data_IF_639285269358
#
_entry.id   IF_639285269358
#
_cell.length_a   1.000
_cell.length_b   1.000
_cell.length_c   1.000
_cell.angle_alpha   90.00
_cell.angle_beta   90.00
_cell.angle_gamma   90.00
#
_symmetry.space_group_name_H-M   'P 1'
#
loop_
_entity.id
_entity.type
_entity.pdbx_description
1 polymer ?
#
# COMPACT_ATOMS: atom_id res chain seq x y z
N UNK A 1 9.11 -19.38 4.35
CA UNK A 1 9.25 -19.12 5.45
C UNK A 1 8.40 -19.08 6.86
N UNK A 2 7.64 -17.98 6.54
CA UNK A 2 6.92 -17.91 7.74
C UNK A 2 6.03 -19.01 8.44
N UNK A 3 5.22 -20.12 7.90
CA UNK A 3 4.80 -21.45 8.29
C UNK A 3 5.79 -22.14 8.85
N UNK A 4 6.95 -22.34 8.10
CA UNK A 4 7.94 -23.30 8.47
C UNK A 4 8.67 -22.74 10.31
N UNK A 5 8.96 -21.37 9.96
CA UNK A 5 9.47 -20.57 11.20
C UNK A 5 8.45 -21.33 12.23
N UNK A 6 7.15 -20.67 11.73
CA UNK A 6 6.55 -20.46 13.41
C UNK A 6 5.95 -22.09 13.80
N UNK A 7 5.85 -22.99 13.02
CA UNK A 7 5.65 -24.43 13.30
C UNK A 7 6.79 -25.04 13.85
N UNK A 8 7.97 -24.55 13.80
CA UNK A 8 9.61 -24.53 14.50
C UNK A 8 9.49 -24.36 15.70
N UNK A 9 8.83 -23.21 16.27
CA UNK A 9 8.31 -22.02 17.24
C UNK A 9 7.39 -22.09 18.17
N UNK A 10 6.73 -23.02 18.15
CA UNK A 10 5.12 -23.38 19.00
C UNK A 10 4.17 -22.67 18.23
N UNK A 11 3.74 -22.29 17.02
CA UNK A 11 2.80 -21.95 16.34
C UNK A 11 2.33 -20.32 17.05
N UNK A 12 2.80 -19.43 17.15
CA UNK A 12 2.81 -18.77 18.10
C UNK A 12 1.77 -17.17 17.47
N UNK A 13 1.47 -17.17 16.02
CA UNK A 13 1.13 -16.88 14.70
C UNK A 13 -0.14 -17.89 14.20
N UNK A 14 -1.17 -16.98 13.37
CA UNK A 14 -1.99 -18.41 12.74
C UNK A 14 -1.07 -18.87 11.76
N UNK A 15 -0.87 -19.75 11.02
CA UNK A 15 -0.01 -20.23 9.79
C UNK A 15 -1.01 -20.09 8.44
N UNK A 16 -0.24 -19.17 8.33
CA UNK A 16 -0.86 -18.64 6.12
C UNK A 16 -1.39 -20.33 5.90
N UNK A 17 -0.44 -21.35 5.10
CA UNK A 17 -0.54 -21.99 4.49
C UNK A 17 -0.37 -23.57 5.15
N UNK A 18 0.08 -23.44 5.82
CA UNK A 18 0.28 -25.16 6.65
C UNK A 18 -1.05 -24.94 7.84
N UNK A 19 -1.38 -26.46 7.88
CA UNK A 19 -2.12 -27.09 8.34
C UNK A 19 -1.92 -28.08 9.40
N UNK A 20 -0.14 -27.71 9.65
CA UNK A 20 0.33 -29.41 11.01
C UNK A 20 0.09 -28.41 12.33
N UNK A 21 0.60 -29.50 12.67
CA UNK A 21 0.85 -28.98 14.50
C UNK A 21 2.43 -28.47 14.66
N UNK A 22 2.51 -28.09 15.89
CA UNK A 22 4.13 -27.19 16.14
C UNK A 22 4.76 -28.60 15.78
N UNK A 23 5.94 -28.62 15.49
CA UNK A 23 7.26 -29.74 15.27
C UNK A 23 8.33 -29.36 16.39
N UNK A 24 7.89 -30.04 17.06
CA UNK A 24 9.19 -30.12 18.23
C UNK A 24 10.50 -30.34 17.72
N UNK A 25 11.58 -29.41 18.20
CA UNK A 25 12.87 -30.40 18.32
C UNK A 25 13.25 -30.20 16.75
N UNK A 26 12.40 -29.15 15.77
CA UNK A 26 13.21 -28.40 14.64
C UNK A 26 13.71 -27.08 14.96
N UNK A 27 15.26 -26.26 14.53
CA UNK A 27 15.68 -25.35 14.64
C UNK A 27 14.75 -24.35 13.64
N UNK A 28 14.26 -23.15 13.82
CA UNK A 28 13.70 -22.22 13.27
C UNK A 28 14.18 -21.41 12.00
N UNK A 29 15.94 -21.53 12.28
CA UNK A 29 16.50 -21.12 11.13
C UNK A 29 16.78 -22.35 9.72
N UNK A 30 17.13 -23.34 10.31
CA UNK A 30 17.11 -24.87 9.16
C UNK A 30 16.19 -24.73 8.77
N UNK A 31 14.91 -24.73 9.09
CA UNK A 31 13.45 -24.65 8.36
C UNK A 31 13.33 -23.38 7.86
N UNK A 32 13.53 -21.98 8.20
CA UNK A 32 13.70 -21.15 7.35
C UNK A 32 14.50 -21.23 5.90
N UNK A 33 15.76 -21.75 5.90
CA UNK A 33 16.85 -22.16 4.97
C UNK A 33 16.12 -22.85 3.95
N UNK A 34 15.57 -24.07 4.58
CA UNK A 34 15.05 -25.31 3.68
C UNK A 34 13.53 -24.55 2.97
N UNK A 35 12.70 -24.10 3.94
CA UNK A 35 11.53 -23.45 2.71
C UNK A 35 12.12 -22.12 1.78
N UNK A 36 12.97 -21.33 2.31
CA UNK A 36 13.24 -20.15 1.51
C UNK A 36 14.12 -20.73 -0.13
N UNK A 37 14.85 -21.61 0.42
CA UNK A 37 16.15 -22.27 -1.11
C UNK A 37 14.42 -23.42 -1.84
N UNK A 38 14.31 -23.91 -1.45
CA UNK A 38 13.25 -24.96 -1.96
C UNK A 38 12.18 -23.86 -3.13
N UNK A 39 11.87 -22.85 -2.58
CA UNK A 39 11.10 -21.82 -3.13
C UNK A 39 12.08 -21.14 -4.17
N UNK A 40 13.21 -20.64 -3.55
CA UNK A 40 13.78 -20.18 -4.68
C UNK A 40 14.04 -21.35 -6.36
N UNK A 41 14.54 -22.24 -5.82
CA UNK A 41 14.62 -23.67 -6.41
C UNK A 41 13.71 -24.11 -7.59
N UNK A 42 12.28 -23.56 -7.01
CA UNK A 42 10.82 -24.10 -7.97
C UNK A 42 10.89 -22.61 -9.04
N UNK A 43 11.35 -21.49 -8.16
CA UNK A 43 11.28 -20.41 -9.06
C UNK A 43 12.75 -20.16 -10.29
N UNK A 44 13.33 -20.71 -10.07
CA UNK A 44 14.68 -20.45 -10.44
C UNK A 44 15.25 -21.25 -10.91
N UNK A 45 14.76 -22.53 -11.43
CA UNK A 45 15.21 -23.51 -11.86
C UNK A 45 16.77 -23.79 -12.39
N UNK A 46 17.22 -22.81 -13.32
CA UNK A 46 18.35 -22.45 -13.84
C UNK A 46 19.33 -22.67 -12.47
N UNK A 47 18.95 -22.09 -11.37
CA UNK A 47 20.04 -21.67 -10.70
C UNK A 47 20.06 -22.89 -9.12
N UNK A 48 19.34 -23.84 -9.82
CA UNK A 48 19.08 -24.59 -8.74
C UNK A 48 20.49 -25.26 -7.72
N UNK A 49 21.81 -25.52 -8.51
CA UNK A 49 22.92 -26.19 -7.76
C UNK A 49 23.62 -24.98 -6.83
N UNK A 50 23.48 -24.06 -7.68
CA UNK A 50 23.94 -22.62 -6.44
C UNK A 50 22.82 -22.66 -5.14
N UNK A 51 21.55 -22.44 -5.46
CA UNK A 51 21.01 -22.46 -4.65
C UNK A 51 21.16 -23.52 -3.84
N UNK A 52 20.93 -24.95 -3.83
CA UNK A 52 21.57 -26.00 -3.32
C UNK A 52 22.64 -25.63 -2.07
N UNK A 53 23.59 -25.42 -3.10
CA UNK A 53 25.15 -25.14 -2.48
C UNK A 53 24.99 -24.23 -1.15
N UNK A 54 23.90 -22.89 -1.11
CA UNK A 54 23.97 -21.88 -0.14
C UNK A 54 23.19 -22.29 0.74
N UNK A 55 21.93 -23.30 0.58
CA UNK A 55 20.93 -23.61 0.97
C UNK A 55 21.96 -24.60 3.01
N UNK A 56 22.19 -25.62 1.77
CA UNK A 56 23.31 -26.69 2.54
C UNK A 56 24.54 -25.82 3.38
N UNK A 57 24.98 -24.85 3.17
CA UNK A 57 26.12 -23.94 3.66
C UNK A 57 25.72 -23.75 4.97
N UNK A 58 24.15 -22.93 4.64
CA UNK A 58 23.83 -21.98 5.75
C UNK A 58 23.18 -23.05 6.76
N UNK A 59 22.39 -24.29 6.25
CA UNK A 59 22.39 -25.33 7.22
C UNK A 59 23.26 -26.50 7.55
N UNK A 60 24.59 -26.21 7.24
CA UNK A 60 25.47 -26.65 7.88
C UNK A 60 26.22 -25.80 9.60
N UNK A 61 26.18 -24.64 9.01
CA UNK A 61 26.69 -23.66 9.76
C UNK A 61 26.23 -23.59 11.45
N UNK A 62 24.85 -23.35 11.27
CA UNK A 62 24.12 -23.87 12.69
C UNK A 62 24.23 -25.30 13.66
N UNK A 63 25.51 -25.88 13.17
CA UNK A 63 25.58 -26.88 13.59
C UNK A 63 25.04 -28.13 14.07
N UNK A 64 24.35 -28.18 14.21
CA UNK A 64 22.52 -29.09 14.53
C UNK A 64 23.04 -30.45 14.67
N UNK A 65 22.49 -31.41 15.64
CA UNK A 65 21.76 -33.02 15.18
C UNK A 65 21.61 -33.02 14.34
N UNK A 66 22.03 -34.24 13.56
CA UNK A 66 21.50 -35.06 12.58
C UNK A 66 20.11 -35.61 12.98
N UNK A 67 19.69 -35.62 13.19
CA UNK A 67 18.21 -35.68 14.53
C UNK A 67 17.25 -34.30 13.97
N UNK A 68 18.40 -33.04 14.57
CA UNK A 68 17.22 -31.44 14.14
C UNK A 68 17.20 -31.03 13.12
N UNK A 69 19.00 -31.29 12.08
CA UNK A 69 18.93 -31.29 10.97
C UNK A 69 17.67 -31.75 10.11
N UNK A 70 17.33 -33.31 10.13
CA UNK A 70 16.37 -33.76 9.39
C UNK A 70 14.78 -33.38 9.24
N UNK A 71 14.41 -33.14 10.47
CA UNK A 71 13.47 -32.74 11.09
C UNK A 71 13.18 -31.35 10.49
N UNK A 72 14.07 -30.39 10.86
CA UNK A 72 13.81 -29.10 10.33
C UNK A 72 13.84 -29.03 8.56
N UNK A 73 14.35 -29.38 8.35
CA UNK A 73 14.83 -29.94 6.53
C UNK A 73 13.78 -30.18 5.97
N UNK A 74 12.95 -31.70 6.38
CA UNK A 74 11.79 -31.79 5.80
C UNK A 74 10.51 -31.19 5.94
N UNK A 75 10.67 -30.08 7.35
CA UNK A 75 9.45 -29.45 7.75
C UNK A 75 9.67 -27.97 6.52
N UNK A 76 10.62 -27.47 6.72
CA UNK A 76 10.94 -26.31 5.35
C UNK A 76 10.37 -27.08 3.93
N UNK A 77 11.24 -27.77 3.44
CA UNK A 77 11.02 -28.25 2.30
C UNK A 77 9.59 -28.65 1.66
N UNK A 78 9.24 -29.76 2.83
CA UNK A 78 7.68 -29.80 2.60
C UNK A 78 6.50 -28.61 2.58
N UNK A 79 6.39 -27.42 3.53
CA UNK A 79 5.69 -26.50 3.52
C UNK A 79 5.90 -25.77 2.01
N UNK A 80 7.36 -25.48 1.81
CA UNK A 80 7.38 -24.97 0.82
C UNK A 80 6.89 -25.60 -0.77
N UNK A 81 6.94 -26.97 -0.78
CA UNK A 81 6.52 -27.58 -2.03
C UNK A 81 5.04 -27.58 -1.85
N UNK A 82 4.51 -27.70 -0.92
CA UNK A 82 3.07 -27.64 -0.57
C UNK A 82 2.46 -26.45 -1.19
N UNK A 83 3.32 -25.29 -0.83
CA UNK A 83 2.84 -23.49 -0.53
C UNK A 83 2.92 -23.74 -2.33
N UNK A 84 4.07 -23.87 -3.12
CA UNK A 84 3.98 -23.36 -4.73
C UNK A 84 3.35 -24.40 -5.14
N UNK A 85 2.74 -25.57 -5.02
CA UNK A 85 1.46 -26.43 -5.35
C UNK A 85 0.69 -25.94 -5.08
N UNK A 86 -0.06 -25.45 -4.51
CA UNK A 86 -1.50 -24.96 -4.07
C UNK A 86 -1.39 -23.82 -5.02
N UNK A 87 -0.32 -23.25 -5.39
CA UNK A 87 -0.38 -21.65 -6.52
C UNK A 87 -0.37 -21.94 -7.78
N UNK A 88 0.13 -22.84 -8.66
CA UNK A 88 -0.07 -23.46 -9.76
C UNK A 88 -0.99 -23.58 -10.48
N UNK A 89 -2.48 -22.89 -10.37
CA UNK A 89 -3.29 -22.20 -10.90
C UNK A 89 -3.45 -21.43 -10.48
N UNK A 90 -3.24 -20.69 -10.29
CA UNK A 90 -3.14 -18.96 -9.34
C UNK A 90 -3.80 -17.57 -10.88
N UNK A 91 -3.31 -18.18 -11.74
CA UNK A 91 -3.19 -17.76 -13.02
C UNK A 91 -1.81 -16.77 -13.64
N UNK A 92 -1.15 -16.69 -12.53
CA UNK A 92 0.42 -15.85 -12.84
C UNK A 92 0.84 -16.46 -14.11
N UNK A 93 0.99 -17.95 -13.84
CA UNK A 93 1.72 -18.66 -15.43
C UNK A 93 1.02 -18.40 -16.79
N UNK A 94 -0.58 -17.73 -16.38
CA UNK A 94 -0.88 -16.96 -18.03
C UNK A 94 -1.38 -15.47 -18.04
N UNK A 95 -0.81 -14.75 -16.80
CA UNK A 95 -1.42 -13.80 -17.00
C UNK A 95 -0.77 -12.91 -18.50
N UNK A 96 0.18 -13.07 -18.82
CA UNK A 96 0.75 -12.81 -20.26
C UNK A 96 -1.03 -12.86 -21.61
N UNK A 97 -1.68 -12.00 -21.73
CA UNK A 97 -2.81 -12.42 -22.35
C UNK A 97 -2.81 -11.67 -23.62
N UNK A 98 -3.14 -11.49 -24.64
CA UNK A 98 -3.13 -10.47 -25.84
C UNK A 98 -3.92 -9.29 -25.63
N UNK A 99 -3.17 -8.03 -25.73
CA UNK A 99 -4.06 -6.83 -25.93
C UNK A 99 -3.98 -6.15 -26.94
N UNK A 100 -5.07 -5.07 -27.72
CA UNK A 100 -5.27 -4.62 -28.59
C UNK A 100 -5.27 -2.82 -28.03
N UNK A 101 -4.41 -2.52 -28.82
CA UNK A 101 -4.99 -0.57 -28.57
C UNK A 101 -5.95 -0.23 -28.95
N UNK A 102 -6.43 1.10 -28.09
CA UNK A 102 -7.72 1.42 -28.34
C UNK A 102 -7.20 2.55 -29.25
N UNK A 103 -8.35 3.08 -29.74
CA UNK A 103 -8.20 4.33 -30.85
C UNK A 103 -9.37 5.35 -30.56
N UNK A 104 -9.24 5.94 -29.02
CA UNK A 104 -10.50 6.83 -28.81
C UNK A 104 -9.35 7.53 -28.01
N UNK A 105 -9.56 9.10 -27.96
CA UNK A 105 -9.10 9.89 -26.76
C UNK A 105 -8.88 8.98 -25.26
N UNK A 106 -7.80 9.58 -24.29
CA UNK A 106 -7.81 8.56 -23.66
C UNK A 106 -7.07 7.46 -23.31
N UNK A 107 -7.39 6.41 -24.53
CA UNK A 107 -6.97 5.29 -24.70
C UNK A 107 -5.27 4.98 -24.71
N UNK A 108 -4.67 4.33 -24.06
CA UNK A 108 -3.13 4.07 -23.84
C UNK A 108 -2.93 3.63 -25.30
N UNK A 109 -1.61 4.09 -25.56
CA UNK A 109 -0.96 3.65 -26.44
C UNK A 109 0.39 3.37 -26.27
N UNK A 110 1.30 3.00 -27.31
CA UNK A 110 2.89 2.87 -27.15
C UNK A 110 3.12 4.41 -27.82
N UNK A 111 4.14 4.98 -26.66
CA UNK A 111 5.07 6.07 -26.53
C UNK A 111 6.59 5.73 -27.26
N UNK A 112 6.73 4.65 -27.59
CA UNK A 112 7.86 4.36 -28.42
C UNK A 112 7.98 3.22 -29.42
N UNK A 113 8.55 3.67 -30.84
CA UNK A 113 8.60 2.42 -31.44
C UNK A 113 8.99 0.74 -31.23
N UNK A 114 9.96 1.07 -30.25
CA UNK A 114 10.67 0.16 -29.74
C UNK A 114 9.39 -1.09 -28.52
N UNK A 115 8.58 -0.19 -28.66
CA UNK A 115 7.47 -1.05 -27.60
C UNK A 115 6.45 -1.98 -28.21
N UNK A 116 6.08 -3.00 -28.35
CA UNK A 116 5.62 -3.85 -28.93
C UNK A 116 4.83 -5.16 -27.86
N UNK A 117 4.23 -4.97 -26.94
CA UNK A 117 3.85 -5.50 -25.91
C UNK A 117 3.76 -4.87 -24.70
N UNK A 118 2.52 -4.84 -24.33
CA UNK A 118 1.77 -4.41 -23.11
C UNK A 118 1.94 -5.46 -21.97
N UNK A 119 2.87 -5.55 -21.10
CA UNK A 119 3.53 -6.09 -20.01
C UNK A 119 2.39 -6.68 -19.09
N UNK A 120 1.66 -8.15 -19.20
CA UNK A 120 1.18 -9.05 -18.56
C UNK A 120 -0.38 -8.79 -18.54
N UNK A 121 -1.38 -8.25 -19.14
CA UNK A 121 -2.41 -7.35 -19.25
C UNK A 121 -3.28 -8.05 -18.25
N UNK A 122 -3.47 -9.65 -18.23
CA UNK A 122 -4.39 -10.29 -17.64
C UNK A 122 -3.62 -10.26 -16.12
N UNK A 123 -2.70 -10.08 -15.61
CA UNK A 123 -1.90 -10.18 -13.81
C UNK A 123 -3.36 -9.82 -12.84
N UNK A 124 -4.13 -9.01 -13.22
CA UNK A 124 -5.45 -8.24 -12.43
C UNK A 124 -6.37 -9.86 -11.89
N UNK A 125 -5.89 -11.03 -12.94
CA UNK A 125 -6.70 -12.02 -12.79
C UNK A 125 -5.92 -13.33 -12.08
N UNK A 126 -4.77 -13.07 -11.33
CA UNK A 126 -4.07 -13.59 -10.79
C UNK A 126 -4.74 -13.66 -9.01
N UNK A 127 -4.85 -14.93 -8.37
CA UNK A 127 -5.42 -15.01 -7.03
C UNK A 127 -4.85 -14.52 -5.98
N UNK A 128 -5.64 -13.39 -5.30
CA UNK A 128 -4.67 -12.40 -4.41
C UNK A 128 -4.19 -13.30 -3.19
N UNK A 129 -3.14 -13.01 -2.39
CA UNK A 129 -2.40 -13.43 -0.98
C UNK A 129 -2.91 -12.93 0.27
N UNK A 130 -3.40 -11.74 0.35
CA UNK A 130 -4.21 -11.78 1.66
C UNK A 130 -5.06 -10.59 1.86
N UNK A 131 -5.53 -9.97 0.71
CA UNK A 131 -6.97 -9.11 0.40
C UNK A 131 -7.92 -10.12 0.31
N UNK A 132 -8.97 -9.75 0.88
CA UNK A 132 -10.22 -10.37 0.22
C UNK A 132 -10.83 -10.59 -0.83
N UNK A 133 -10.49 -9.31 -1.86
CA UNK A 133 -10.86 -8.75 -3.49
C UNK A 133 -10.36 -8.24 -3.78
N UNK A 134 -10.00 -7.57 -5.26
CA UNK A 134 -9.65 -6.41 -5.69
C UNK A 134 -10.77 -5.03 -5.48
N UNK A 135 -12.21 -5.55 -5.15
CA UNK A 135 -12.94 -4.65 -5.24
C UNK A 135 -13.32 -3.82 -2.99
N UNK A 136 -12.40 -4.85 -2.42
CA UNK A 136 -12.13 -3.77 -1.12
C UNK A 136 -11.34 -2.89 -0.80
N UNK A 137 -10.09 -3.19 -1.96
CA UNK A 137 -9.32 -1.79 -2.13
C UNK A 137 -9.24 -1.36 -2.72
N UNK A 138 -10.24 -1.44 -4.30
CA UNK A 138 -10.05 -0.61 -5.05
C UNK A 138 -9.62 1.15 -4.79
N UNK A 139 -9.09 1.85 -6.27
CA UNK A 139 -8.98 3.17 -6.21
C UNK A 139 -10.08 3.71 -6.27
N UNK A 140 -10.31 5.52 -6.31
CA UNK A 140 -11.65 5.59 -6.86
C UNK A 140 -11.35 5.67 -8.13
N UNK A 141 -12.48 5.68 -9.45
CA UNK A 141 -12.78 5.41 -10.60
C UNK A 141 -12.38 6.89 -11.16
N UNK A 142 -11.47 6.53 -12.49
CA UNK A 142 -11.20 8.88 -12.92
C UNK A 142 -12.58 8.93 -13.61
N UNK A 143 -13.31 8.26 -13.87
CA UNK A 143 -14.80 8.30 -14.23
C UNK A 143 -15.45 7.18 -14.48
N UNK A 144 -16.83 7.59 -14.15
CA UNK A 144 -18.05 6.13 -14.07
C UNK A 144 -19.43 6.67 -13.06
N UNK A 145 -19.87 5.53 -12.47
CA UNK A 145 -20.90 5.50 -11.80
C UNK A 145 -20.08 5.62 -9.95
N UNK A 146 -20.18 7.01 -9.56
CA UNK A 146 -19.83 7.19 -8.11
C UNK A 146 -18.52 8.44 -8.33
N UNK A 147 -18.37 8.58 -9.30
CA UNK A 147 -17.51 9.73 -9.94
C UNK A 147 -17.98 10.85 -9.98
N UNK A 148 -16.95 12.24 -9.96
CA UNK A 148 -17.60 13.77 -10.26
C UNK A 148 -17.79 13.45 -12.17
N UNK A 149 -17.51 12.56 -12.52
CA UNK A 149 -17.61 12.59 -14.22
C UNK A 149 -18.11 11.06 -14.75
N UNK A 150 -19.01 11.70 -15.14
CA UNK A 150 -19.91 10.12 -15.81
C UNK A 150 -19.13 9.79 -17.15
N UNK A 151 -18.17 10.21 -17.91
CA UNK A 151 -17.52 9.46 -19.04
C UNK A 151 -16.05 9.85 -19.25
N UNK A 152 -15.45 9.12 -19.32
CA UNK A 152 -13.83 9.38 -19.93
C UNK A 152 -14.07 10.61 -20.67
N UNK A 153 -14.95 10.84 -21.52
CA UNK A 153 -14.77 12.55 -22.15
C UNK A 153 -14.85 13.80 -21.11
N UNK A 154 -16.10 13.10 -20.33
CA UNK A 154 -16.16 14.17 -19.09
C UNK A 154 -14.76 14.59 -18.29
N UNK A 155 -14.12 13.85 -17.79
CA UNK A 155 -13.22 13.52 -16.91
C UNK A 155 -11.81 14.48 -17.90
N UNK A 156 -11.67 13.87 -19.43
CA UNK A 156 -10.83 14.96 -19.99
C UNK A 156 -11.08 15.90 -20.77
N UNK A 157 -12.11 16.70 -20.45
CA UNK A 157 -12.72 17.53 -20.47
C UNK A 157 -12.65 18.65 -19.07
N UNK A 158 -12.71 18.27 -18.12
CA UNK A 158 -12.13 19.00 -16.58
C UNK A 158 -11.46 19.28 -16.40
N UNK A 159 -11.28 20.62 -15.38
CA UNK A 159 -10.55 21.36 -14.99
C UNK A 159 -9.32 20.72 -13.91
N UNK A 160 -9.85 19.40 -13.63
CA UNK A 160 -8.78 18.69 -12.92
C UNK A 160 -7.96 17.82 -13.64
N UNK A 161 -8.28 17.55 -14.85
CA UNK A 161 -7.23 16.73 -15.68
C UNK A 161 -6.53 17.62 -16.37
N UNK A 162 -6.76 19.15 -16.67
CA UNK A 162 -5.80 19.95 -17.26
C UNK A 162 -5.21 20.27 -16.44
N UNK A 163 -5.36 20.90 -15.36
CA UNK A 163 -4.13 20.92 -14.26
C UNK A 163 -2.81 19.73 -13.84
N UNK A 164 -3.30 18.58 -13.62
CA UNK A 164 -2.68 17.33 -13.92
C UNK A 164 -2.05 17.25 -14.66
N UNK A 165 -2.40 17.37 -16.32
CA UNK A 165 -0.96 17.78 -17.31
C UNK A 165 -0.71 18.79 -17.17
N UNK A 166 -0.79 20.31 -17.26
CA UNK A 166 0.16 21.19 -16.84
C UNK A 166 1.26 20.70 -15.79
N UNK A 167 0.59 20.11 -15.02
CA UNK A 167 1.82 19.59 -13.73
C UNK A 167 2.74 18.53 -13.94
N UNK A 168 2.52 18.23 -14.98
CA UNK A 168 3.24 17.06 -15.70
C UNK A 168 4.01 17.57 -16.80
N UNK A 169 3.48 18.80 -17.72
CA UNK A 169 3.87 19.38 -18.75
C UNK A 169 5.57 20.27 -17.95
N UNK A 170 5.41 21.13 -16.72
CA UNK A 170 6.18 21.89 -16.21
C UNK A 170 7.48 21.45 -15.21
N UNK A 171 6.67 20.20 -14.53
CA UNK A 171 7.80 19.58 -13.79
C UNK A 171 8.69 18.04 -14.13
N UNK A 172 7.52 17.34 -15.06
CA UNK A 172 7.99 16.35 -15.62
C UNK A 172 8.38 16.02 -17.10
N UNK A 173 8.83 17.23 -17.69
CA UNK A 173 9.82 16.70 -18.81
C UNK A 173 11.29 17.06 -18.78
N UNK A 174 11.93 16.47 -20.02
CA UNK A 174 13.50 15.67 -19.60
C UNK A 174 14.33 16.97 -19.58
N UNK A 175 13.63 18.72 -19.76
CA UNK A 175 14.25 20.05 -19.99
C UNK A 175 13.78 20.80 -19.02
N UNK A 176 12.89 20.80 -18.67
CA UNK A 176 12.33 21.39 -17.34
C UNK A 176 13.28 22.55 -16.48
N UNK A 177 14.16 21.96 -15.95
CA UNK A 177 15.06 22.75 -15.18
C UNK A 177 14.93 22.05 -14.00
N UNK A 178 14.92 20.56 -14.09
CA UNK A 178 14.66 20.08 -12.32
C UNK A 178 16.01 20.32 -11.60
N UNK A 179 15.74 20.51 -10.29
CA UNK A 179 17.40 20.39 -9.42
C UNK A 179 18.21 19.34 -9.57
N UNK A 180 18.61 19.00 -8.76
CA UNK A 180 19.76 17.84 -8.95
C UNK A 180 19.00 17.35 -7.78
N UNK A 181 18.39 17.18 -6.90
CA UNK A 181 17.63 16.06 -5.57
C UNK A 181 16.52 15.74 -6.76
N UNK A 182 15.61 16.55 -7.78
CA UNK A 182 15.06 15.78 -8.24
C UNK A 182 15.22 15.17 -9.08
N UNK A 183 16.34 15.17 -9.97
CA UNK A 183 17.27 14.20 -10.58
C UNK A 183 17.33 12.77 -9.75
N UNK A 184 17.98 13.49 -8.54
CA UNK A 184 18.26 12.05 -8.12
C UNK A 184 17.18 11.04 -7.56
N UNK A 185 16.25 11.84 -6.88
CA UNK A 185 14.85 11.27 -6.53
C UNK A 185 14.26 10.29 -7.73
N UNK A 186 14.10 10.98 -9.28
CA UNK A 186 13.66 9.97 -10.38
C UNK A 186 14.31 9.11 -10.25
N UNK A 187 15.79 9.24 -10.48
CA UNK A 187 16.87 7.93 -10.99
C UNK A 187 17.00 6.85 -9.64
N UNK A 188 16.85 7.53 -8.34
CA UNK A 188 16.91 6.52 -7.40
C UNK A 188 15.37 5.72 -7.06
N UNK A 189 14.67 6.06 -7.41
CA UNK A 189 13.48 5.29 -7.43
C UNK A 189 13.20 4.48 -9.09
N UNK A 190 14.09 5.01 -9.68
CA UNK A 190 13.41 4.34 -11.44
C UNK A 190 12.86 3.45 -11.28
N UNK A 191 13.94 2.27 -10.44
CA UNK A 191 13.83 0.88 -10.31
C UNK A 191 13.85 0.34 -12.03
N UNK A 192 14.63 0.71 -12.60
CA UNK A 192 15.15 0.63 -14.11
C UNK A 192 15.88 1.00 -14.92
N UNK A 193 17.02 0.12 -15.05
CA UNK A 193 17.94 0.33 -15.65
C UNK A 193 16.89 1.05 -17.32
N UNK A 194 17.44 2.07 -18.16
CA UNK A 194 17.19 3.14 -19.04
C UNK A 194 17.11 2.02 -20.20
N UNK A 195 17.61 0.93 -20.26
CA UNK A 195 17.47 -0.25 -21.40
C UNK A 195 17.08 -1.61 -21.12
N UNK A 196 16.59 -2.07 -19.72
CA UNK A 196 16.57 -3.31 -18.56
C UNK A 196 15.64 -4.44 -19.38
N UNK A 197 15.98 -5.23 -19.80
CA UNK A 197 15.05 -6.63 -19.86
C UNK A 197 14.77 -6.75 -18.36
N UNK A 198 13.18 -6.75 -18.81
CA UNK A 198 12.22 -7.33 -17.52
C UNK A 198 13.10 -8.49 -16.84
N UNK A 199 13.24 -8.13 -15.33
CA UNK A 199 13.86 -9.27 -14.28
C UNK A 199 15.65 -8.68 -14.59
N UNK A 200 15.95 -7.52 -14.49
CA UNK A 200 17.31 -7.51 -14.50
C UNK A 200 17.73 -6.06 -13.94
N UNK A 201 16.12 -5.96 -12.76
CA UNK A 201 16.57 -4.63 -12.07
C UNK A 201 15.78 -5.38 -10.98
N UNK A 202 15.70 -5.05 -9.32
CA UNK A 202 14.97 -5.57 -8.48
C UNK A 202 13.32 -5.17 -8.37
N UNK A 203 13.02 -4.43 -9.38
CA UNK A 203 11.83 -3.60 -9.62
C UNK A 203 10.98 -3.00 -8.14
N UNK A 204 10.55 -2.12 -8.15
CA UNK A 204 9.74 -2.01 -6.78
C UNK A 204 9.70 -2.83 -5.71
N UNK A 205 8.47 -3.93 -5.95
CA UNK A 205 8.54 -4.60 -4.97
C UNK A 205 10.39 -5.18 -4.46
N UNK A 206 11.11 -5.38 -5.25
CA UNK A 206 12.69 -6.21 -4.65
C UNK A 206 13.19 -4.44 -3.81
N UNK A 207 13.27 -3.22 -4.28
CA UNK A 207 13.42 -2.49 -3.61
C UNK A 207 13.20 -2.36 -2.14
N UNK A 208 11.60 -2.23 -2.03
CA UNK A 208 10.82 -2.48 -0.89
C UNK A 208 11.25 -3.39 0.33
N UNK A 209 11.50 -4.80 -0.50
CA UNK A 209 12.08 -5.90 0.18
C UNK A 209 13.59 -5.60 0.94
N UNK A 210 14.61 -5.38 0.19
CA UNK A 210 16.22 -4.30 0.74
C UNK A 210 15.68 -3.24 1.86
N UNK A 211 14.88 -2.40 1.64
CA UNK A 211 14.40 -1.19 2.88
C UNK A 211 13.75 -2.46 4.09
N UNK A 212 13.16 -2.97 3.91
CA UNK A 212 12.99 -4.06 5.06
C UNK A 212 13.70 -4.90 5.42
N UNK A 213 14.62 -5.54 4.65
CA UNK A 213 15.91 -6.53 5.34
C UNK A 213 17.08 -5.34 5.76
N UNK A 214 16.85 -4.17 5.90
CA UNK A 214 17.66 -2.98 6.26
C UNK A 214 17.16 -2.54 7.44
N UNK A 215 15.85 -2.33 7.85
CA UNK A 215 15.40 -1.93 8.90
C UNK A 215 14.94 -3.07 9.63
N UNK A 216 15.11 -4.54 9.41
CA UNK A 216 15.09 -5.95 10.04
C UNK A 216 16.04 -6.22 10.79
N UNK A 217 17.76 -5.65 10.12
CA UNK A 217 18.88 -5.74 10.13
C UNK A 217 19.21 -5.03 11.73
N UNK A 218 18.33 -3.65 11.97
CA UNK A 218 18.63 -2.39 12.62
C UNK A 218 17.78 -2.62 13.73
N UNK A 219 16.58 -3.60 13.91
CA UNK A 219 15.93 -3.31 15.27
C UNK A 219 15.39 -4.76 16.17
N UNK A 220 16.70 -5.94 15.99
CA UNK A 220 16.84 -7.05 17.24
C UNK A 220 15.65 -7.96 17.02
N UNK A 221 15.14 -8.35 15.75
CA UNK A 221 14.03 -8.95 15.51
C UNK A 221 14.45 -10.49 15.78
N UNK A 222 13.73 -11.12 16.24
CA UNK A 222 13.49 -12.75 15.75
C UNK A 222 13.40 -13.40 14.80
N UNK A 223 14.17 -14.74 14.36
CA UNK A 223 13.65 -15.24 13.30
C UNK A 223 12.28 -15.37 13.10
N UNK A 224 11.47 -15.49 13.71
CA UNK A 224 10.03 -15.49 13.27
C UNK A 224 9.26 -14.23 13.40
N UNK A 225 10.10 -13.02 14.02
CA UNK A 225 9.35 -11.74 13.79
C UNK A 225 9.72 -11.82 12.45
N UNK A 226 11.09 -11.67 11.97
CA UNK A 226 11.71 -11.40 10.19
C UNK A 226 10.84 -12.45 9.32
N UNK A 227 10.73 -13.54 10.04
CA UNK A 227 9.64 -14.46 8.92
C UNK A 227 8.45 -13.67 8.55
N UNK A 228 7.68 -13.63 9.61
CA UNK A 228 6.33 -12.81 9.81
C UNK A 228 6.53 -11.51 9.16
N UNK A 229 7.43 -10.51 8.99
CA UNK A 229 7.54 -9.59 8.57
C UNK A 229 7.71 -9.86 7.15
N UNK A 230 8.46 -10.10 6.59
CA UNK A 230 8.61 -10.77 5.35
C UNK A 230 7.23 -11.10 4.51
N UNK A 231 6.89 -12.20 5.12
CA UNK A 231 5.37 -12.74 4.80
C UNK A 231 4.41 -11.85 4.23
N UNK A 232 4.41 -10.77 5.59
CA UNK A 232 3.47 -9.75 5.51
C UNK A 232 3.91 -8.55 4.40
N UNK A 233 4.73 -8.19 4.12
CA UNK A 233 5.00 -7.49 2.72
C UNK A 233 5.35 -8.33 1.80
N UNK A 234 5.60 -9.27 1.74
CA UNK A 234 5.63 -10.01 0.36
C UNK A 234 4.37 -10.25 -0.02
N UNK A 235 3.28 -10.38 0.78
CA UNK A 235 1.44 -10.47 0.49
C UNK A 235 1.45 -9.26 0.09
N UNK A 236 1.20 -8.17 0.45
CA UNK A 236 1.18 -6.87 0.42
C UNK A 236 1.60 -6.24 -0.91
N UNK A 237 2.97 -7.07 -1.31
CA UNK A 237 3.55 -6.42 -2.93
C UNK A 237 3.17 -7.25 -3.90
N UNK A 238 2.71 -8.32 -3.34
CA UNK A 238 2.13 -9.12 -4.19
C UNK A 238 0.40 -9.10 -4.56
N UNK A 239 -0.28 -8.23 -3.20
CA UNK A 239 -1.21 -7.96 -3.94
C UNK A 239 -1.69 -6.46 -4.41
N UNK A 240 -0.70 -5.45 -4.15
CA UNK A 240 -0.28 -4.16 -5.08
C UNK A 240 -0.38 -4.53 -6.07
N UNK A 241 0.74 -5.60 -6.55
CA UNK A 241 0.57 -5.90 -7.99
C UNK A 241 -0.36 -6.12 -8.63
N UNK A 242 -0.89 -7.18 -8.10
CA UNK A 242 -2.23 -7.09 -8.95
C UNK A 242 -3.58 -6.71 -8.76
N UNK A 243 -4.02 -5.39 -7.69
CA UNK A 243 -4.66 -4.53 -8.11
C UNK A 243 -4.26 -3.54 -9.11
N UNK A 244 -3.56 -3.19 -8.95
CA UNK A 244 -2.66 -1.91 -9.66
C UNK A 244 -2.83 -2.67 -11.10
N UNK A 245 -2.51 -3.73 -11.46
CA UNK A 245 -2.67 -3.97 -13.18
C UNK A 245 -3.46 -4.46 -13.43
N UNK A 246 -4.94 -5.03 -12.33
CA UNK A 246 -6.28 -5.36 -12.92
C UNK A 246 -6.91 -3.44 -12.94
N UNK A 247 -6.39 -2.69 -12.35
CA UNK A 247 -7.10 -1.21 -12.88
C UNK A 247 -6.34 -0.24 -13.84
N UNK A 248 -5.21 -0.85 -14.40
CA UNK A 248 -4.74 -0.33 -15.65
C UNK A 248 -5.19 -1.24 -16.93
N UNK A 249 -5.15 -2.56 -16.93
CA UNK A 249 -6.37 -3.27 -17.70
C UNK A 249 -7.86 -2.36 -17.71
N UNK A 250 -7.81 -1.94 -16.72
CA UNK A 250 -9.98 -1.29 -17.00
C UNK A 250 -10.26 -0.19 -17.14
N UNK A 251 -9.14 0.97 -17.11
CA UNK A 251 -8.89 1.90 -17.02
C UNK A 251 -8.05 2.43 -18.43
N UNK A 252 -7.56 1.40 -18.98
CA UNK A 252 -6.93 1.70 -20.17
C UNK A 252 -6.09 3.39 -20.41
N UNK A 253 -5.61 3.67 -19.57
CA UNK A 253 -5.87 5.29 -19.81
C UNK A 253 -3.95 5.30 -19.87
N UNK A 254 -4.47 6.34 -20.76
CA UNK A 254 -3.03 6.94 -21.40
C UNK A 254 -1.75 7.27 -20.62
N UNK A 255 -0.94 7.40 -21.24
CA UNK A 255 0.45 8.21 -20.34
C UNK A 255 0.67 9.22 -20.70
N UNK A 256 1.17 10.13 -19.97
CA UNK A 256 1.21 11.91 -20.15
C UNK A 256 1.86 11.96 -21.69
N UNK A 257 2.84 11.71 -22.30
CA UNK A 257 3.70 11.12 -23.12
C UNK A 257 2.21 11.30 -24.39
N UNK A 258 1.84 10.72 -24.42
CA UNK A 258 0.63 10.47 -25.24
C UNK A 258 -0.25 11.96 -25.28
N UNK A 259 -0.63 12.02 -24.02
CA UNK A 259 -1.83 13.61 -23.90
C UNK A 259 -0.95 14.69 -24.36
N UNK A 260 0.91 14.89 -24.21
CA UNK A 260 1.26 15.84 -24.16
C UNK A 260 1.28 16.50 -25.67
N UNK A 261 1.18 15.24 -26.74
CA UNK A 261 1.86 15.06 -27.78
C UNK A 261 0.09 14.88 -28.73
N UNK A 262 -1.25 14.94 -28.19
CA UNK A 262 -2.36 15.04 -28.82
C UNK A 262 -3.08 15.92 -28.65
N UNK A 263 -3.27 16.58 -30.26
CA UNK A 263 -4.33 17.33 -30.85
C UNK A 263 -5.83 17.54 -30.68
N UNK A 264 -6.24 17.51 -29.92
CA UNK A 264 -7.72 17.44 -29.42
C UNK A 264 -8.12 17.70 -28.24
N UNK A 265 -7.59 17.69 -27.38
CA UNK A 265 -8.19 18.33 -25.95
C UNK A 265 -8.66 19.62 -25.75
N UNK A 266 -7.66 20.34 -26.13
CA UNK A 266 -7.54 21.91 -26.25
C UNK A 266 -6.24 22.58 -25.52
N UNK A 267 -5.48 21.19 -24.58
CA UNK A 267 -4.46 21.29 -23.85
C UNK A 267 -3.30 21.19 -24.43
N UNK A 268 -1.95 20.81 -23.87
CA UNK A 268 -0.28 21.16 -24.42
C UNK A 268 -0.45 21.19 -26.09
N UNK A 269 -0.54 20.17 -26.66
CA UNK A 269 -0.37 20.05 -27.70
C UNK A 269 1.11 20.19 -28.39
N UNK A 270 2.01 19.39 -27.70
CA UNK A 270 3.59 19.81 -27.68
C UNK A 270 4.18 18.77 -28.19
N UNK A 271 4.22 18.82 -29.73
CA UNK A 271 5.15 17.93 -30.35
C UNK A 271 6.58 17.68 -29.61
N UNK A 272 7.26 18.40 -29.14
CA UNK A 272 8.46 18.74 -28.53
C UNK A 272 8.86 17.88 -27.18
N UNK A 273 7.52 18.17 -26.49
CA UNK A 273 7.48 17.38 -24.93
C UNK A 273 8.19 16.06 -24.98
N UNK A 274 9.34 15.97 -24.18
CA UNK A 274 9.63 14.65 -23.76
C UNK A 274 9.45 14.22 -22.29
N UNK A 275 8.89 12.97 -21.84
CA UNK A 275 9.31 12.95 -20.38
C UNK A 275 10.88 12.53 -19.97
N UNK A 276 10.91 12.61 -19.02
CA UNK A 276 12.43 12.73 -18.04
C UNK A 276 12.74 11.50 -18.63
N UNK A 277 11.69 10.57 -17.88
CA UNK A 277 12.00 9.12 -18.36
C UNK A 277 11.45 8.38 -19.16
N UNK A 278 11.21 7.10 -19.58
CA UNK A 278 10.79 6.44 -21.19
C UNK A 278 9.67 6.29 -20.21
N UNK A 279 8.80 5.94 -21.02
CA UNK A 279 7.66 5.48 -20.70
C UNK A 279 7.36 3.96 -20.47
N UNK A 280 6.86 3.28 -19.19
CA UNK A 280 6.77 1.95 -19.35
C UNK A 280 5.91 1.32 -19.64
N UNK A 281 6.07 -0.14 -20.41
CA UNK A 281 4.92 -0.76 -21.03
C UNK A 281 3.77 -0.87 -20.71
N UNK A 282 3.01 -1.16 -20.00
CA UNK A 282 1.78 -0.26 -19.72
C UNK A 282 0.76 1.11 -19.29
N UNK A 283 -0.37 0.97 -19.28
CA UNK A 283 -1.27 1.90 -18.55
C UNK A 283 -0.84 3.22 -17.19
N UNK A 284 -1.02 4.07 -17.26
CA UNK A 284 -1.13 5.27 -16.52
C UNK A 284 -1.76 4.73 -15.39
N UNK A 285 -3.10 4.72 -14.93
CA UNK A 285 -3.98 4.94 -14.04
C UNK A 285 -3.89 3.15 -13.31
N UNK A 286 -3.67 2.72 -12.44
CA UNK A 286 -2.94 3.90 -10.99
C UNK A 286 -1.26 3.62 -10.89
N UNK A 287 -0.48 4.52 -10.16
CA UNK A 287 0.55 4.30 -10.34
C UNK A 287 1.11 3.22 -9.51
N UNK A 288 1.85 2.38 -10.41
CA UNK A 288 2.33 0.71 -9.67
C UNK A 288 3.36 0.99 -8.58
N UNK A 289 4.18 2.10 -8.55
CA UNK A 289 4.97 2.46 -7.76
C UNK A 289 4.69 3.09 -6.34
N UNK A 290 3.75 3.96 -6.46
CA UNK A 290 2.67 4.42 -5.43
C UNK A 290 2.44 3.28 -4.72
N UNK A 291 1.59 2.18 -5.41
CA UNK A 291 0.74 1.85 -4.95
C UNK A 291 1.89 0.60 -3.83
N UNK A 292 2.75 -0.13 -4.46
CA UNK A 292 3.70 -0.91 -4.05
C UNK A 292 4.57 -0.33 -2.61
N UNK A 293 4.44 0.83 -3.01
CA UNK A 293 5.56 1.70 -1.86
C UNK A 293 4.73 1.88 -0.24
N UNK A 294 3.41 2.28 -0.92
CA UNK A 294 2.83 2.83 0.65
C UNK A 294 1.85 1.20 0.85
N UNK A 295 1.51 0.60 0.35
CA UNK A 295 1.45 -1.35 1.19
C UNK A 295 2.72 -1.53 1.85
N UNK A 296 3.62 -1.34 0.72
CA UNK A 296 4.87 -1.80 1.89
C UNK A 296 5.58 -0.80 3.27
N UNK A 297 5.27 0.73 3.52
CA UNK A 297 5.56 1.72 3.88
C UNK A 297 4.06 1.04 5.21
N UNK A 298 2.99 0.72 5.02
CA UNK A 298 1.86 0.78 5.82
C UNK A 298 2.14 -0.83 6.61
N UNK A 299 2.65 -1.65 5.47
CA UNK A 299 2.91 -3.19 6.61
C UNK A 299 3.93 -2.99 7.45
N UNK A 300 4.92 -1.66 7.00
CA UNK A 300 6.23 -1.52 7.73
C UNK A 300 5.54 -1.43 9.38
N UNK A 301 5.09 -0.05 8.70
CA UNK A 301 4.34 0.70 10.06
C UNK A 301 3.14 0.11 11.13
N UNK A 302 2.88 -0.56 10.57
CA UNK A 302 1.26 -1.25 11.64
C UNK A 302 2.38 -2.13 12.08
N UNK A 303 3.58 -3.55 11.42
CA UNK A 303 4.24 -4.26 12.32
C UNK A 303 5.22 -3.54 13.31
N UNK A 304 5.73 -2.78 13.48
CA UNK A 304 6.75 -1.85 14.04
C UNK A 304 5.42 -0.71 15.15
N UNK A 305 4.48 -0.44 15.24
CA UNK A 305 3.26 0.14 15.53
C UNK A 305 3.62 1.35 15.56
N UNK A 306 4.71 1.78 14.69
CA UNK A 306 4.80 3.16 14.00
C UNK A 306 5.29 3.54 12.93
N UNK A 307 4.98 4.56 12.62
CA UNK A 307 6.09 5.20 11.28
C UNK A 307 6.80 5.65 11.43
N UNK A 308 6.85 6.26 12.54
CA UNK A 308 8.76 6.99 12.60
C UNK A 308 10.18 6.18 13.13
N UNK A 309 9.97 5.80 11.98
CA UNK A 309 11.51 4.89 12.10
C UNK A 309 12.40 5.36 11.03
N UNK A 310 13.58 5.78 11.33
CA UNK A 310 14.44 6.32 10.35
C UNK A 310 15.68 5.51 9.87
N UNK A 311 15.40 5.35 8.60
CA UNK A 311 16.43 4.31 7.84
C UNK A 311 17.15 5.09 6.77
N UNK A 312 17.96 4.31 5.77
CA UNK A 312 18.60 5.01 4.79
C UNK A 312 18.28 3.52 3.61
N UNK A 313 18.12 4.01 2.77
CA UNK A 313 17.75 2.59 1.41
C UNK A 313 19.10 3.30 0.34
N UNK A 314 19.47 1.99 -0.40
CA UNK A 314 20.52 2.29 -1.23
C UNK A 314 19.54 2.05 -2.26
N UNK A 315 19.62 2.63 -4.03
CA UNK A 315 18.96 2.43 -4.77
C UNK A 315 19.64 1.17 -5.44
N UNK A 316 18.87 0.75 -6.56
CA UNK A 316 18.76 -0.83 -7.12
C UNK A 316 20.76 -0.60 -7.89
N UNK A 317 20.82 -1.52 -7.39
CA UNK A 317 23.07 -1.22 -7.84
C UNK A 317 23.03 -1.02 -9.50
N UNK A 318 22.14 -1.07 -10.30
CA UNK A 318 21.94 -0.62 -11.84
C UNK A 318 20.84 0.11 -11.96
N UNK A 319 20.62 1.29 -11.05
CA UNK A 319 20.36 2.92 -11.25
C UNK A 319 21.08 3.25 -12.09
N UNK A 320 20.86 4.30 -12.91
CA UNK A 320 21.69 5.61 -13.75
C UNK A 320 21.16 7.17 -13.28
N UNK A 321 21.95 7.76 -13.72
CA UNK A 321 20.80 9.22 -13.65
C UNK A 321 20.56 9.19 -15.58
N UNK A 322 19.46 10.26 -15.48
CA UNK A 322 19.25 10.46 -16.84
C UNK A 322 20.20 10.87 -17.90
N UNK A 323 21.39 10.80 -17.75
CA UNK A 323 22.57 10.68 -19.00
C UNK A 323 23.02 9.15 -18.83
N UNK A 324 22.24 8.24 -18.12
CA UNK A 324 22.71 6.86 -18.13
C UNK A 324 24.04 6.58 -17.82
N UNK A 325 24.07 7.31 -16.89
CA UNK A 325 25.67 6.88 -16.08
C UNK A 325 25.43 5.74 -14.48
N UNK A 326 26.14 5.18 -14.11
CA UNK A 326 25.75 4.44 -12.95
C UNK A 326 25.44 5.21 -11.85
N UNK A 327 24.48 5.47 -11.06
CA UNK A 327 24.22 5.69 -9.57
C UNK A 327 25.27 5.41 -8.84
N UNK A 328 26.24 6.37 -8.03
CA UNK A 328 26.94 6.27 -7.24
C UNK A 328 26.93 7.37 -6.03
N UNK A 329 27.89 7.17 -4.72
CA UNK A 329 27.85 7.52 -3.88
C UNK A 329 27.17 8.14 -2.99
N UNK A 330 27.14 9.27 -2.61
CA UNK A 330 25.58 10.00 -1.99
C UNK A 330 24.28 10.21 -3.01
N UNK A 331 24.68 9.87 -4.45
CA UNK A 331 23.30 9.82 -5.08
C UNK A 331 22.58 8.71 -5.45
N UNK A 332 23.16 7.61 -4.68
CA UNK A 332 22.24 5.85 -4.56
C UNK A 332 22.14 5.69 -3.27
N UNK A 333 22.15 6.68 -1.92
CA UNK A 333 21.59 6.65 -1.11
C UNK A 333 21.05 7.68 -0.34
N UNK A 334 19.79 7.30 0.15
CA UNK A 334 18.70 8.26 0.54
C UNK A 334 18.11 7.91 2.04
N UNK A 335 18.19 8.92 3.01
CA UNK A 335 17.47 8.43 4.26
C UNK A 335 16.11 9.38 4.74
N UNK A 336 15.26 9.03 4.98
CA UNK A 336 14.00 8.67 5.64
C UNK A 336 13.94 8.98 6.98
N UNK A 337 12.96 10.07 7.43
CA UNK A 337 12.40 9.67 8.89
C UNK A 337 11.05 8.79 9.11
N UNK A 338 10.74 8.54 7.83
CA UNK A 338 9.56 7.35 8.23
C UNK A 338 9.40 6.76 6.65
N UNK A 339 8.63 5.72 6.97
CA UNK A 339 7.68 4.62 5.93
C UNK A 339 6.77 5.24 4.84
N UNK A 340 6.24 6.28 5.66
CA UNK A 340 5.44 7.26 4.75
C UNK A 340 5.88 8.33 3.72
N UNK A 341 6.97 8.58 4.30
CA UNK A 341 8.03 9.57 3.41
C UNK A 341 8.71 8.81 2.46
N UNK A 342 8.98 7.67 2.56
CA UNK A 342 9.79 7.31 1.62
C UNK A 342 8.82 7.06 0.09
N UNK A 343 7.57 6.38 0.95
CA UNK A 343 6.35 6.07 0.03
C UNK A 343 5.93 7.20 -0.61
N UNK A 344 6.08 8.21 -0.39
CA UNK A 344 5.43 9.66 -0.78
C UNK A 344 6.75 10.03 -1.90
N UNK A 345 7.47 9.90 -1.20
CA UNK A 345 9.00 10.44 -2.33
C UNK A 345 9.04 9.64 -3.56
N UNK A 346 8.58 7.91 -3.42
CA UNK A 346 9.02 7.19 -4.05
C UNK A 346 7.51 7.55 -5.68
N UNK A 347 6.33 7.93 -5.02
CA UNK A 347 5.50 7.73 -5.60
C UNK A 347 5.63 9.39 -6.66
N UNK A 348 6.42 10.39 -5.98
CA UNK A 348 6.97 11.52 -6.63
C UNK A 348 7.58 11.65 -7.36
N UNK A 349 8.37 10.90 -7.44
CA UNK A 349 9.68 10.80 -8.63
C UNK A 349 8.94 9.97 -9.72
N UNK A 350 7.93 9.52 -9.81
CA UNK A 350 7.24 9.42 -10.85
C UNK A 350 6.51 10.34 -11.70
N UNK A 351 6.43 11.60 -11.15
CA UNK A 351 5.49 12.83 -11.45
C UNK A 351 6.93 13.48 -12.19
N UNK A 352 7.68 13.52 -11.12
CA UNK A 352 9.18 13.82 -11.79
C UNK A 352 9.97 13.08 -13.05
N UNK A 353 9.54 12.16 -13.23
CA UNK A 353 9.61 11.39 -14.25
C UNK A 353 8.92 11.87 -15.38
N UNK A 354 8.06 12.24 -14.92
CA UNK A 354 7.06 12.48 -16.61
C UNK A 354 6.08 11.45 -16.91
N UNK A 355 6.12 10.53 -16.27
CA UNK A 355 5.31 9.01 -16.88
C UNK A 355 4.12 8.82 -15.69
N UNK A 356 3.10 9.76 -15.03
CA UNK A 356 2.21 9.74 -14.28
C UNK A 356 1.66 10.98 -14.19
N UNK A 357 0.29 10.94 -14.09
CA UNK A 357 -0.24 11.95 -14.50
C UNK A 357 -0.30 12.05 -11.65
N UNK A 358 -0.77 13.43 -11.33
CA UNK A 358 -1.30 13.48 -10.04
C UNK A 358 -1.95 12.87 -9.19
N UNK A 359 -2.99 12.78 -9.80
CA UNK A 359 -3.88 11.28 -10.05
C UNK A 359 -3.50 10.53 -9.22
N UNK A 360 -2.97 9.69 -10.94
CA UNK A 360 -2.22 8.23 -10.66
C UNK A 360 -1.69 7.87 -9.38
N UNK A 361 -0.48 8.70 -9.06
CA UNK A 361 0.08 9.04 -7.88
C UNK A 361 -0.83 8.79 -6.54
N UNK A 362 -1.83 9.51 -5.96
CA UNK A 362 -2.63 9.74 -5.01
C UNK A 362 -3.08 8.68 -4.86
N UNK A 363 -4.53 8.19 -6.01
CA UNK A 363 -4.81 7.07 -5.84
C UNK A 363 -4.17 5.65 -5.95
N UNK A 364 -2.90 5.77 -6.12
CA UNK A 364 -1.72 4.79 -5.89
C UNK A 364 -1.54 4.45 -4.54
N UNK A 365 -1.22 5.60 -4.23
CA UNK A 365 -0.84 5.96 -2.72
C UNK A 365 -2.14 5.45 -1.46
N UNK A 366 -3.29 6.16 -1.77
CA UNK A 366 -4.15 5.63 -1.13
C UNK A 366 -4.41 3.98 -1.31
N UNK A 367 -4.58 3.34 -2.45
CA UNK A 367 -4.71 2.37 -2.49
C UNK A 367 -3.82 1.16 -2.20
N UNK A 368 -1.94 1.55 -1.93
CA UNK A 368 -1.28 0.43 -1.29
C UNK A 368 -1.72 0.71 -0.04
N UNK A 369 -2.06 1.88 0.83
CA UNK A 369 -2.40 2.05 2.11
C UNK A 369 -3.53 1.07 2.42
N UNK A 370 -4.99 0.78 1.83
CA UNK A 370 -5.93 0.17 2.04
C UNK A 370 -5.57 -1.54 2.01
N UNK A 371 -4.30 -1.72 1.12
CA UNK A 371 -3.81 -3.52 0.93
C UNK A 371 -3.00 -3.51 2.08
N UNK A 372 -1.86 -2.87 2.84
CA UNK A 372 -1.17 -2.92 3.56
C UNK A 372 -2.00 -3.41 4.69
N UNK A 373 -3.04 -2.42 5.24
CA UNK A 373 -3.84 -2.80 6.18
C UNK A 373 -4.84 -3.69 6.16
N UNK A 374 -5.58 -4.11 5.26
CA UNK A 374 -6.10 -5.47 4.97
C UNK A 374 -5.41 -6.36 4.81
N UNK A 375 -3.74 -6.26 4.54
CA UNK A 375 -3.00 -7.55 4.68
C UNK A 375 -2.93 -7.78 6.47
N UNK A 376 -2.48 -6.42 6.92
CA UNK A 376 -1.81 -7.04 8.38
C UNK A 376 -3.04 -7.57 9.38
N UNK A 377 -4.81 -7.16 8.91
CA UNK A 377 -5.84 -7.49 9.30
C UNK A 377 -6.40 -9.06 9.55
N UNK A 378 -6.03 -9.69 7.90
CA UNK A 378 -6.21 -10.60 7.84
C UNK A 378 -5.29 -12.04 7.64
N UNK A 379 -4.04 -11.37 7.90
CA UNK A 379 -2.84 -12.85 7.40
C UNK A 379 -1.98 -12.40 8.35
N UNK A 380 -1.44 -13.45 9.07
CA UNK A 380 -0.16 -13.83 9.82
C UNK A 380 -0.54 -13.06 11.24
N UNK A 381 -1.95 -12.99 11.74
CA UNK A 381 -2.11 -12.95 13.17
C UNK A 381 -1.95 -13.37 14.30
N UNK A 382 -1.29 -12.92 15.04
CA UNK A 382 -1.18 -13.85 16.57
C UNK A 382 -2.19 -14.35 16.95
N UNK A 383 -1.83 -15.51 17.14
CA UNK A 383 -2.95 -16.61 17.97
C UNK A 383 -3.23 -15.99 19.49
N UNK A 384 -4.60 -15.57 19.62
CA UNK A 384 -5.21 -15.05 21.14
C UNK A 384 -4.25 -15.96 22.12
N UNK A 385 -3.71 -15.49 22.76
CA UNK A 385 -3.48 -16.86 24.22
C UNK A 385 -4.58 -17.40 25.11
N UNK A 386 -4.53 -18.24 25.41
CA UNK A 386 -5.62 -18.50 26.06
C UNK A 386 -6.57 -17.59 26.66
N UNK A 387 -5.92 -17.32 27.84
CA UNK A 387 -6.04 -16.39 28.92
C UNK A 387 -6.78 -14.93 27.98
N UNK A 388 -6.59 -14.74 26.81
CA UNK A 388 -7.26 -13.63 26.30
C UNK A 388 -8.91 -14.26 25.96
N UNK A 389 -8.95 -15.41 25.15
CA UNK A 389 -9.98 -15.90 25.22
C UNK A 389 -10.67 -15.87 26.55
N UNK A 390 -10.18 -16.88 27.65
CA UNK A 390 -10.94 -16.43 28.96
C UNK A 390 -11.26 -15.26 29.49
N UNK A 391 -10.57 -14.07 28.90
CA UNK A 391 -11.12 -12.50 29.89
C UNK A 391 -12.15 -11.97 28.77
N UNK A 392 -11.96 -12.91 27.82
CA UNK A 392 -13.28 -12.26 26.25
C UNK A 392 -14.81 -12.93 27.12
N UNK A 393 -14.48 -14.54 27.74
CA UNK A 393 -15.73 -14.49 27.94
C UNK A 393 -16.09 -14.55 29.35
N UNK A 394 -15.30 -14.00 30.15
CA UNK A 394 -15.76 -13.37 31.50
C UNK A 394 -16.09 -12.19 31.10
N UNK A 395 -15.70 -11.21 30.00
CA UNK A 395 -16.21 -10.00 30.14
C UNK A 395 -17.48 -10.34 29.25
N UNK A 396 -17.80 -11.47 28.38
CA UNK A 396 -19.43 -11.20 27.87
C UNK A 396 -20.41 -12.23 28.66
N UNK A 397 -19.63 -12.86 29.99
CA UNK A 397 -20.36 -13.53 30.94
C UNK A 397 -20.60 -12.28 31.64
N UNK A 398 -20.07 -11.20 32.22
CA UNK A 398 -20.44 -10.30 32.69
C UNK A 398 -21.59 -9.46 32.14
N UNK A 399 -21.23 -8.75 31.15
CA UNK A 399 -22.30 -8.16 30.02
C UNK A 399 -23.45 -9.16 30.17
N UNK A 400 -23.78 -9.91 29.86
CA UNK A 400 -25.24 -10.73 30.61
C UNK A 400 -25.35 -11.08 31.13
N UNK A 401 -24.21 -10.87 32.40
CA UNK A 401 -25.34 -10.75 33.34
C UNK A 401 -25.69 -9.07 33.88
N UNK A 402 -25.04 -8.05 33.50
CA UNK A 402 -25.47 -6.76 33.45
C UNK A 402 -27.12 -6.98 33.04
N UNK A 403 -26.92 -7.35 31.31
CA UNK A 403 -28.55 -7.32 31.16
C UNK A 403 -29.57 -7.76 31.14
N UNK A 404 -29.21 -9.25 31.92
CA UNK A 404 -30.28 -9.96 32.95
C UNK A 404 -30.54 -9.07 34.22
N UNK A 405 -29.85 -8.32 35.24
CA UNK A 405 -29.72 -7.69 35.83
C UNK A 405 -30.85 -6.38 36.09
N UNK A 406 -30.56 -5.90 34.79
CA UNK A 406 -31.53 -4.45 34.03
C UNK A 406 -32.57 -5.05 33.70
N UNK A 407 -33.08 -5.96 33.09
CA UNK A 407 -34.26 -6.84 32.97
C UNK A 407 -35.22 -6.99 33.81
N UNK A 408 -34.57 -7.55 35.07
CA UNK A 408 -34.82 -8.04 36.42
C UNK A 408 -35.28 -6.68 37.30
N UNK A 409 -34.68 -5.85 37.04
CA UNK A 409 -35.25 -4.30 37.64
C UNK A 409 -36.07 -3.38 37.06
N UNK A 410 -36.34 -3.67 35.21
CA UNK A 410 -37.50 -3.38 35.15
C UNK A 410 -38.80 -4.04 34.89
N UNK A 411 -38.26 -5.35 35.25
CA UNK A 411 -39.88 -6.29 35.00
C UNK A 411 -40.46 -5.68 37.21
N UNK A 412 -39.21 -5.47 38.05
CA UNK A 412 -39.90 -5.54 39.70
C UNK A 412 -40.35 -4.24 39.61
N UNK A 413 -39.86 -3.11 38.81
CA UNK A 413 -40.57 -1.83 38.77
C UNK A 413 -42.11 -1.96 38.04
N UNK A 414 -42.68 -2.71 37.36
CA UNK A 414 -43.67 -3.01 36.49
C UNK A 414 -44.83 -3.65 37.79
N UNK A 415 -44.65 -4.29 38.85
CA UNK A 415 -45.78 -4.79 39.50
C UNK A 415 -45.78 -3.95 41.37
N UNK A 416 -45.29 -3.12 41.41
CA UNK A 416 -45.07 -2.27 42.44
C UNK A 416 -46.47 -1.89 42.84
N UNK A 417 -47.46 -2.14 44.35
CA UNK A 417 -48.98 -1.53 44.51
C UNK A 417 -48.87 0.58 44.14
N UNK A 418 -49.37 0.32 43.05
CA UNK A 418 -50.15 1.52 42.39
C UNK A 418 -50.58 2.18 43.29
N UNK A 419 -50.57 4.22 43.66
CA UNK A 419 -50.93 4.74 44.85
C UNK A 419 -52.26 5.58 44.28
N UNK A 420 -53.70 5.18 45.24
CA UNK A 420 -54.60 5.91 44.89
C UNK A 420 -54.76 7.19 44.25
N UNK A 421 -55.50 7.15 43.23
CA UNK A 421 -55.97 8.31 42.53
C UNK A 421 -56.93 9.11 43.43
N UNK A 422 -56.15 10.76 43.90
CA UNK A 422 -57.43 11.80 44.87
C UNK A 422 -56.68 12.73 44.09
N UNK A 423 -57.77 13.25 43.55
CA UNK A 423 -58.36 15.31 43.57
C UNK A 423 -56.99 15.46 42.59
N UNK A 424 -57.34 15.66 41.42
CA UNK A 424 -56.91 17.16 40.58
C UNK A 424 -57.76 18.50 41.18
N UNK A 425 -57.27 19.29 39.99
CA UNK A 425 -57.19 20.57 40.36
C UNK A 425 -56.81 21.35 39.11
N UNK A 426 -57.28 21.25 38.03
CA UNK A 426 -57.05 22.06 36.95
C UNK A 426 -56.50 23.42 37.36
N UNK A 427 -55.14 23.76 36.48
CA UNK A 427 -55.06 24.94 36.24
C UNK A 427 -54.44 25.23 34.91
N UNK A 428 -55.31 26.08 33.99
CA UNK A 428 -54.56 26.00 32.74
C UNK A 428 -53.18 26.64 32.43
N UNK A 429 -52.52 26.75 31.43
CA UNK A 429 -51.46 27.21 31.40
C UNK A 429 -51.42 28.33 30.59
N UNK A 430 -50.16 28.94 31.05
CA UNK A 430 -49.63 30.10 30.28
C UNK A 430 -48.10 30.41 31.04
N UNK A 431 -47.14 30.26 30.53
CA UNK A 431 -45.33 30.11 31.15
C UNK A 431 -44.60 30.83 30.24
N UNK A 432 -44.58 32.68 30.91
CA UNK A 432 -43.44 32.70 29.91
C UNK A 432 -42.84 33.78 31.53
N UNK A 433 -41.34 33.77 31.02
CA UNK A 433 -40.32 34.31 32.06
C UNK A 433 -39.88 34.35 33.64
N UNK A 434 -38.69 33.75 33.77
CA UNK A 434 -38.11 34.21 34.29
C UNK A 434 -36.95 33.12 35.03
N UNK A 435 -35.61 32.99 34.77
CA UNK A 435 -34.56 33.68 35.19
C UNK A 435 -34.12 32.64 36.54
N UNK A 436 -32.88 32.15 36.96
CA UNK A 436 -31.33 32.84 36.20
C UNK A 436 -30.53 32.23 37.71
N UNK A 437 -29.39 31.98 37.03
CA UNK A 437 -27.71 32.01 37.33
C UNK A 437 -26.64 30.22 36.99
N UNK A 438 -25.56 30.49 36.68
CA UNK A 438 -24.60 31.91 36.02
C UNK A 438 -23.06 31.22 35.87
N UNK A 439 -22.63 31.59 34.74
CA UNK A 439 -21.21 30.91 34.48
C UNK A 439 -21.18 29.76 33.90
N UNK A 440 -20.41 29.98 32.67
CA UNK A 440 -18.96 30.61 32.13
C UNK A 440 -19.11 31.13 30.93
N UNK A 441 -18.62 31.95 30.28
CA UNK A 441 -19.25 32.49 28.97
C UNK A 441 -18.03 32.14 28.00
N UNK A 442 -18.26 31.59 26.72
CA UNK A 442 -17.72 31.57 25.58
C UNK A 442 -18.53 32.29 24.21
N UNK A 443 -18.05 33.09 23.25
CA UNK A 443 -18.88 33.42 22.33
C UNK A 443 -20.10 34.30 22.19
N UNK A 444 -19.93 35.66 21.74
CA UNK A 444 -21.16 36.32 20.61
C UNK A 444 -20.27 36.22 19.79
N UNK A 445 -20.98 36.02 18.83
CA UNK A 445 -20.87 36.39 16.92
C UNK A 445 -22.42 37.65 16.95
N UNK A 446 -22.22 38.62 16.43
CA UNK A 446 -22.97 38.98 15.33
C UNK A 446 -22.49 40.33 14.51
N UNK A 447 -22.28 40.25 13.44
CA UNK A 447 -22.61 41.06 12.09
C UNK A 447 -22.10 42.45 11.91
N UNK A 448 -21.42 42.73 11.05
CA UNK A 448 -21.69 43.84 9.98
C UNK A 448 -21.48 43.46 8.17
N UNK A 449 -22.03 43.32 7.34
CA UNK A 449 -21.87 43.29 6.38
C UNK A 449 -22.02 44.42 5.89
N UNK A 450 -20.97 45.28 4.93
CA UNK A 450 -20.73 46.01 3.95
C UNK A 450 -19.42 46.17 3.18
N UNK A 451 -18.77 45.89 2.01
CA UNK A 451 -18.24 46.41 0.97
C UNK A 451 -16.68 46.04 1.20
N UNK A 452 -15.67 45.67 0.72
CA UNK A 452 -14.80 46.12 -0.51
C UNK A 452 -14.11 44.71 -1.29
N UNK A 453 -14.32 44.78 -2.32
CA UNK A 453 -13.21 45.22 -3.73
C UNK A 453 -12.56 44.39 -4.00
N UNK A 454 -12.45 43.75 -5.25
CA UNK A 454 -11.20 42.55 -5.69
C UNK A 454 -9.49 43.17 -5.63
N UNK A 455 -9.06 42.00 -5.30
CA UNK A 455 -7.65 42.16 -5.55
C UNK A 455 -7.03 41.44 -5.06
N UNK A 456 -6.27 39.99 -5.44
CA UNK A 456 -4.95 39.17 -5.02
C UNK A 456 -5.58 37.75 -4.80
N UNK A 457 -5.31 36.57 -5.23
CA UNK A 457 -4.97 35.38 -5.13
C UNK A 457 -3.38 35.28 -5.10
N UNK A 458 -3.58 34.85 -3.97
CA UNK A 458 -2.09 34.86 -3.96
C UNK A 458 -1.86 32.89 -3.98
N UNK A 459 -1.14 32.50 -4.49
CA UNK A 459 -0.97 30.85 -4.78
C UNK A 459 0.08 30.50 -3.24
N UNK A 460 -0.68 29.15 -2.66
CA UNK A 460 0.34 28.36 -1.37
C UNK A 460 1.24 28.30 -2.37
N UNK A 461 2.92 28.06 -1.96
CA UNK A 461 3.34 27.22 -2.11
C UNK A 461 3.53 25.34 -1.75
N UNK A 462 3.64 24.77 -2.26
CA UNK A 462 3.97 23.40 -1.42
C UNK A 462 5.44 23.30 -1.48
N UNK A 463 5.97 23.30 -0.60
CA UNK A 463 7.19 22.85 0.19
C UNK A 463 7.13 23.06 1.80
N UNK A 464 7.37 22.12 2.28
CA UNK A 464 7.67 22.32 3.61
C UNK A 464 8.96 23.06 4.21
N UNK A 465 9.06 23.83 4.74
CA UNK A 465 9.50 24.35 5.94
C UNK A 465 9.74 23.83 6.95
N UNK A 466 10.78 23.13 7.67
CA UNK A 466 10.91 23.06 9.16
C UNK A 466 10.48 23.86 10.07
N UNK A 467 8.96 23.93 10.48
CA UNK A 467 8.52 25.18 11.89
C UNK A 467 7.56 25.73 11.69
N UNK A 468 6.10 25.23 11.50
CA UNK A 468 5.36 25.91 11.01
C UNK A 468 4.06 24.86 11.46
N UNK A 469 2.62 25.70 11.64
CA UNK A 469 1.47 25.18 12.27
C UNK A 469 0.88 24.60 11.04
N UNK A 470 0.52 23.09 10.91
CA UNK A 470 -0.22 22.63 9.84
C UNK A 470 -1.68 23.20 9.51
N UNK A 471 -2.40 23.35 8.45
CA UNK A 471 -3.53 23.58 8.08
C UNK A 471 -4.22 22.27 7.73
N UNK A 472 -5.45 22.06 8.05
CA UNK A 472 -6.16 20.47 7.41
C UNK A 472 -6.80 21.39 6.86
N UNK A 473 -7.38 20.72 5.60
CA UNK A 473 -8.26 21.07 4.74
C UNK A 473 -8.95 20.02 4.58
N UNK A 474 -10.20 20.55 5.13
CA UNK A 474 -11.80 19.81 5.77
C UNK A 474 -12.28 19.41 4.64
N UNK A 475 -12.49 18.49 3.71
CA UNK A 475 -13.58 18.83 2.15
C UNK A 475 -14.92 17.98 3.17
N UNK A 476 -15.84 19.10 3.45
CA UNK A 476 -16.91 18.59 4.27
C UNK A 476 -17.82 18.58 2.91
N UNK A 477 -18.84 17.15 2.88
CA UNK A 477 -19.61 17.01 1.47
C UNK A 477 -20.52 17.96 0.78
#
# INVERSE_FOLDING_TARGET
MFDAVNAATGLNYQPYSYSGGPVAGASADAAAYAAGYTMLESLFPTQTSSLQSAAASGINNLGLSPAARNISVGLGTGISTSFFASRSTDGSAVAQTPYTLGNQPGNYQFTSPTQTTVVRPGWGNVTPFAITSISSVAPQPLWGPGTAYATEADYLASPQYFSDLQFVETHGCKDCGQTQDELNIASFWADTNGNAKFGSTETPPGHWVDIMDTVATNTDLTVLQTARLGASLGAALGDAGIVAWDVKNDSDFWRPDTAMHFAGLGGANDPAWQPLWPDPLFQSYISGHSTFSMAAATVLADFFGTDDISFCATADPNAHDANNNPLTGAAAERCFGSFTEAAAEAGDSRLIGGIHFPADNVEGLITGEKIGNEVMANAFTAVPEPSSVAALAIGAVFLMGLRRRVHRMRAAALHGPGPNLGQQPRFGVHTVIAEGREGVDAAQFVASATRLELSTWAACPLWPSRKGPRCIVLQVP
#
